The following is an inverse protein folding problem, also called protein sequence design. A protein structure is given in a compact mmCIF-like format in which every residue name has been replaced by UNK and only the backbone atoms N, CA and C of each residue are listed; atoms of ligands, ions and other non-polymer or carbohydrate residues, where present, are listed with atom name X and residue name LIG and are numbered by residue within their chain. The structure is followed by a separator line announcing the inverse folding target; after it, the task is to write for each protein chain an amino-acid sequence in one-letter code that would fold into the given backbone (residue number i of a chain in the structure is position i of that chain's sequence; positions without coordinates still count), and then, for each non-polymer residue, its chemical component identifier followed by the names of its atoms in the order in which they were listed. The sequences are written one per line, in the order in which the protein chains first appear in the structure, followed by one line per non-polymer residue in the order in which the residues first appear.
data_IF_486976133898
#
_entry.id   IF_486976133898
#
_cell.length_a   1.000
_cell.length_b   1.000
_cell.length_c   1.000
_cell.angle_alpha   90.00
_cell.angle_beta   90.00
_cell.angle_gamma   90.00
#
_symmetry.space_group_name_H-M   'P 1'
#
loop_
_entity.id
_entity.type
_entity.pdbx_description
1 polymer ?
#
# COMPACT_ATOMS: atom_id res chain seq x y z
N UNK A 1 24.54 30.55 -7.06
CA UNK A 1 23.59 32.22 -7.32
C UNK A 1 24.37 33.20 -7.33
N UNK A 2 24.44 33.78 -8.32
CA UNK A 2 24.65 35.38 -8.23
C UNK A 2 23.95 36.20 -7.34
N UNK A 3 24.23 37.31 -6.85
CA UNK A 3 23.75 38.45 -5.93
C UNK A 3 22.48 38.96 -6.80
N UNK A 4 21.44 38.52 -5.78
CA UNK A 4 19.95 39.02 -6.62
C UNK A 4 19.29 37.87 -7.07
N UNK A 5 19.38 36.85 -7.59
CA UNK A 5 19.45 35.36 -7.99
C UNK A 5 18.53 34.48 -6.73
N UNK A 6 17.61 34.02 -6.92
CA UNK A 6 16.32 33.17 -5.86
C UNK A 6 16.99 31.21 -6.55
N UNK A 7 16.61 30.70 -5.90
CA UNK A 7 16.48 29.29 -5.72
C UNK A 7 16.04 28.71 -4.38
N UNK A 8 16.53 27.09 -4.79
CA UNK A 8 15.75 26.05 -3.45
C UNK A 8 17.55 26.23 -2.66
N UNK A 9 17.27 25.85 -1.69
CA UNK A 9 18.33 26.30 -0.76
C UNK A 9 17.76 25.05 0.32
N UNK A 10 18.44 23.68 0.94
CA UNK A 10 18.51 23.35 1.93
C UNK A 10 19.32 23.45 3.26
N UNK A 11 18.15 24.27 4.29
CA UNK A 11 19.36 24.63 5.56
C UNK A 11 19.54 23.28 6.41
N UNK A 12 20.87 23.04 6.76
CA UNK A 12 20.85 21.98 8.30
C UNK A 12 21.20 22.88 9.54
N UNK A 13 21.03 22.03 9.95
CA UNK A 13 21.13 22.97 11.72
C UNK A 13 22.20 22.21 12.57
N UNK A 14 22.92 22.43 13.46
CA UNK A 14 23.31 21.36 14.54
C UNK A 14 22.22 21.30 15.63
N UNK A 15 21.58 21.73 15.79
CA UNK A 15 20.71 21.36 16.63
C UNK A 15 19.22 21.90 15.91
N UNK A 16 18.01 20.56 16.72
CA UNK A 16 16.44 20.96 15.90
C UNK A 16 16.05 22.68 16.04
N UNK A 17 15.25 22.89 15.40
CA UNK A 17 14.65 24.42 15.19
C UNK A 17 13.19 24.00 14.55
N UNK A 18 12.27 24.54 15.10
CA UNK A 18 10.93 24.86 15.32
C UNK A 18 10.84 25.51 13.93
N UNK A 19 9.84 25.41 13.01
CA UNK A 19 9.95 26.28 12.01
C UNK A 19 8.18 25.66 11.22
N UNK A 20 7.32 26.58 10.82
CA UNK A 20 6.69 26.85 10.27
C UNK A 20 6.64 26.59 8.69
N UNK A 21 6.02 26.56 7.69
CA UNK A 21 5.67 26.52 6.08
C UNK A 21 5.34 27.84 6.35
N UNK A 22 5.64 28.93 5.30
CA UNK A 22 5.92 30.24 5.34
C UNK A 22 6.48 30.82 6.51
N UNK A 23 7.23 30.54 6.46
CA UNK A 23 8.08 31.26 7.83
C UNK A 23 9.03 32.22 7.30
N UNK A 24 9.21 33.32 7.37
CA UNK A 24 10.60 34.01 6.62
C UNK A 24 11.90 34.11 7.44
N UNK A 25 13.02 33.67 6.96
CA UNK A 25 14.58 33.81 7.25
C UNK A 25 15.57 34.60 6.83
N UNK A 26 16.43 34.97 7.61
CA UNK A 26 17.61 35.91 6.96
C UNK A 26 18.52 34.58 7.53
N UNK A 27 19.69 35.02 6.56
CA UNK A 27 21.15 34.38 6.66
C UNK A 27 22.14 35.09 6.94
N UNK A 28 22.88 35.39 7.99
CA UNK A 28 23.48 36.56 8.28
C UNK A 28 25.49 35.54 9.22
N UNK A 29 26.24 36.27 8.57
CA UNK A 29 27.44 35.78 9.03
C UNK A 29 27.42 36.71 10.71
N UNK A 30 27.52 36.32 11.32
CA UNK A 30 27.71 37.01 12.81
C UNK A 30 28.82 37.89 13.15
N UNK A 31 30.28 37.67 12.50
CA UNK A 31 31.44 38.80 12.33
C UNK A 31 32.28 38.48 11.24
N UNK A 32 32.40 39.49 10.67
CA UNK A 32 32.15 40.70 11.06
C UNK A 32 30.28 40.68 10.67
N UNK A 33 29.39 41.23 11.00
CA UNK A 33 27.96 41.21 10.87
C UNK A 33 27.92 41.54 9.81
N UNK A 34 27.03 40.24 8.28
CA UNK A 34 26.49 40.80 7.01
C UNK A 34 25.44 39.89 6.83
N UNK A 35 24.56 40.49 6.12
CA UNK A 35 23.46 39.77 5.45
C UNK A 35 23.85 39.00 4.56
N UNK A 36 23.71 37.88 3.97
CA UNK A 36 24.16 37.05 3.07
C UNK A 36 22.67 36.69 2.20
N UNK A 37 21.38 36.77 2.40
CA UNK A 37 20.28 36.87 1.86
C UNK A 37 19.46 36.50 3.16
N UNK A 38 18.07 35.98 1.98
CA UNK A 38 16.86 35.28 3.08
C UNK A 38 15.89 34.40 2.29
N UNK A 39 14.91 34.27 2.84
CA UNK A 39 14.04 33.03 2.13
C UNK A 39 12.84 33.22 2.80
N UNK A 40 11.91 32.42 2.55
CA UNK A 40 10.65 31.55 3.08
C UNK A 40 10.92 29.90 3.06
N UNK A 41 10.38 29.20 4.38
CA UNK A 41 9.95 28.01 4.14
C UNK A 41 9.16 27.30 3.50
N UNK A 42 9.57 26.31 2.77
CA UNK A 42 8.53 25.84 1.74
C UNK A 42 8.41 24.21 2.08
N UNK A 43 9.14 24.05 3.11
CA UNK A 43 8.91 22.69 3.79
C UNK A 43 9.66 22.14 4.89
N UNK A 44 8.95 22.14 5.99
CA UNK A 44 10.37 22.16 7.54
C UNK A 44 10.65 20.95 7.78
N UNK A 45 9.34 19.57 7.21
CA UNK A 45 10.38 18.32 7.45
C UNK A 45 10.62 18.02 6.84
N UNK A 46 11.89 18.64 5.86
CA UNK A 46 12.60 18.07 4.74
C UNK A 46 13.42 16.49 5.10
N UNK A 47 13.43 15.52 4.21
CA UNK A 47 14.32 14.85 4.43
C UNK A 47 15.53 14.61 3.47
N UNK A 48 16.77 14.35 3.96
CA UNK A 48 18.15 14.28 3.56
C UNK A 48 18.03 14.34 2.07
N UNK A 49 18.11 14.73 0.93
CA UNK A 49 17.69 14.49 -0.23
C UNK A 49 19.32 15.07 -0.80
N UNK A 50 19.42 14.36 -2.19
CA UNK A 50 20.49 14.74 -2.80
C UNK A 50 20.16 16.09 -3.92
N UNK A 51 20.72 16.89 -3.93
CA UNK A 51 20.12 18.21 -4.96
C UNK A 51 20.12 18.13 -6.51
N UNK A 52 20.39 16.77 -6.98
CA UNK A 52 20.35 16.54 -8.32
C UNK A 52 18.94 15.80 -8.66
N UNK A 53 18.40 15.44 -7.98
CA UNK A 53 17.44 14.66 -8.07
C UNK A 53 16.25 15.96 -8.81
N UNK A 54 15.81 15.76 -10.21
CA UNK A 54 14.50 16.38 -10.96
C UNK A 54 13.67 16.40 -10.68
N UNK A 55 13.23 15.29 -9.14
CA UNK A 55 11.52 15.42 -9.25
C UNK A 55 11.33 16.21 -7.53
N UNK A 56 12.57 16.89 -7.39
CA UNK A 56 12.87 18.05 -5.71
C UNK A 56 12.79 19.35 -6.30
N UNK A 57 12.68 19.78 -7.24
CA UNK A 57 12.97 21.20 -8.54
C UNK A 57 11.39 21.15 -8.12
N UNK A 58 10.53 20.05 -9.25
CA UNK A 58 8.75 20.78 -9.65
C UNK A 58 8.24 19.89 -8.48
N UNK A 59 8.73 19.07 -7.00
CA UNK A 59 7.95 19.66 -5.62
C UNK A 59 8.13 20.66 -4.81
N UNK A 60 8.86 21.48 -5.01
CA UNK A 60 9.38 22.42 -4.18
C UNK A 60 8.84 23.63 -4.58
N UNK A 61 8.83 23.78 -6.24
CA UNK A 61 7.76 25.00 -7.01
C UNK A 61 6.50 24.71 -6.90
N UNK A 62 6.07 23.69 -6.84
CA UNK A 62 4.39 23.58 -6.37
C UNK A 62 4.29 23.71 -4.89
N UNK A 63 5.18 23.68 -3.88
CA UNK A 63 4.81 24.59 -3.08
C UNK A 63 4.87 25.99 -2.54
N UNK A 64 6.41 26.90 -3.67
CA UNK A 64 6.58 27.88 -2.93
C UNK A 64 5.18 28.73 -3.64
N UNK A 65 3.78 28.87 -4.07
CA UNK A 65 2.74 29.21 -3.92
C UNK A 65 1.53 29.69 -2.66
N UNK A 66 1.93 28.35 -1.33
CA UNK A 66 1.09 28.00 -0.58
C UNK A 66 0.13 27.88 -0.75
N UNK A 67 -0.54 27.00 -2.07
CA UNK A 67 -1.85 26.69 -2.87
C UNK A 67 -2.01 25.50 -1.45
N UNK A 68 -3.06 25.54 -0.33
CA UNK A 68 -3.25 24.52 0.42
C UNK A 68 -3.74 22.75 -0.38
N UNK A 69 -4.38 23.23 -1.24
CA UNK A 69 -4.39 21.54 -2.28
C UNK A 69 -3.17 20.90 -2.38
N UNK A 70 -2.16 22.05 -3.20
CA UNK A 70 -1.08 21.55 -3.86
C UNK A 70 -0.12 20.83 -2.90
N UNK A 71 -0.28 21.79 -0.87
CA UNK A 71 0.36 21.31 0.08
C UNK A 71 -0.01 19.56 0.33
N UNK A 72 -1.13 19.78 0.51
CA UNK A 72 -1.58 18.44 0.66
C UNK A 72 -1.36 17.18 -0.27
N UNK A 73 -1.24 17.24 -1.50
CA UNK A 73 -0.98 16.58 -2.49
C UNK A 73 0.72 16.28 -2.40
N UNK A 74 1.48 17.43 -2.51
CA UNK A 74 2.81 17.41 -2.49
C UNK A 74 3.08 16.39 -1.04
N UNK A 75 2.56 16.92 0.00
CA UNK A 75 3.03 16.18 1.70
C UNK A 75 2.52 14.51 1.88
N UNK A 76 1.22 14.23 1.04
CA UNK A 76 1.30 13.29 0.45
C UNK A 76 2.19 12.23 -0.37
N UNK A 77 2.21 12.88 -1.39
CA UNK A 77 3.30 12.14 -2.43
C UNK A 77 4.66 12.28 -1.50
N UNK A 78 5.23 12.63 -0.87
CA UNK A 78 6.43 12.69 -0.17
C UNK A 78 6.12 11.52 1.29
N UNK A 79 5.15 11.16 1.93
CA UNK A 79 5.04 10.72 3.43
C UNK A 79 4.60 9.10 2.55
N UNK A 80 4.25 9.31 1.55
CA UNK A 80 3.41 8.17 0.87
C UNK A 80 1.79 7.81 1.34
N UNK A 81 1.85 7.91 3.22
CA UNK A 81 0.69 7.65 3.55
C UNK A 81 0.98 8.61 5.13
N UNK A 82 -0.34 9.68 5.86
CA UNK A 82 -0.01 10.33 7.07
C UNK A 82 -1.41 9.83 7.59
N UNK A 83 -0.98 10.35 9.51
CA UNK A 83 -2.02 10.81 10.17
C UNK A 83 -2.92 11.99 9.72
N UNK A 84 -4.32 11.46 9.73
CA UNK A 84 -5.09 13.02 9.60
C UNK A 84 -4.48 14.40 10.24
N UNK A 85 -4.04 13.84 11.60
CA UNK A 85 -4.16 14.86 12.82
C UNK A 85 -2.27 15.44 12.29
N UNK A 86 -1.82 14.66 11.76
CA UNK A 86 -0.12 15.09 11.53
C UNK A 86 -0.07 15.89 10.07
N UNK A 87 -0.99 15.85 9.18
CA UNK A 87 -0.93 16.84 8.04
C UNK A 87 -0.91 18.08 8.33
N UNK A 88 0.33 18.54 7.55
CA UNK A 88 0.73 20.14 8.05
C UNK A 88 1.06 20.45 9.04
N UNK A 89 1.05 19.77 9.95
CA UNK A 89 0.98 20.10 11.40
C UNK A 89 2.25 21.13 11.74
N UNK A 90 2.82 21.60 11.03
CA UNK A 90 4.01 22.68 10.85
C UNK A 90 3.60 23.42 9.97
N UNK A 91 2.23 24.02 10.02
CA UNK A 91 2.11 25.26 9.01
C UNK A 91 0.90 26.52 9.68
N UNK A 92 0.50 27.16 9.20
CA UNK A 92 -0.23 28.56 9.64
C UNK A 92 -1.94 28.11 9.50
N UNK A 93 -2.18 26.52 8.45
CA UNK A 93 -3.63 26.44 8.43
C UNK A 93 -4.27 25.95 9.52
N UNK A 94 -5.33 26.31 9.33
CA UNK A 94 -6.12 25.61 10.67
C UNK A 94 -6.80 24.49 10.15
N UNK A 95 -7.28 23.23 11.04
CA UNK A 95 -7.86 22.50 11.46
C UNK A 95 -8.41 21.93 10.10
N UNK A 96 -9.81 22.95 10.49
CA UNK A 96 -11.25 22.96 9.39
C UNK A 96 -10.86 23.33 7.85
N UNK A 97 -9.63 24.36 7.05
CA UNK A 97 -9.15 24.09 6.14
C UNK A 97 -8.74 23.06 5.43
N UNK A 98 -7.72 22.43 6.49
CA UNK A 98 -7.25 21.38 5.88
C UNK A 98 -8.06 19.67 5.75
N UNK A 99 -9.18 20.00 6.65
CA UNK A 99 -10.21 18.79 6.25
C UNK A 99 -10.84 19.12 5.49
N UNK A 100 -10.83 20.35 5.51
CA UNK A 100 -12.29 20.69 4.09
C UNK A 100 -11.76 20.52 2.47
N UNK A 101 -10.38 20.81 2.75
CA UNK A 101 -9.80 20.46 0.98
C UNK A 101 -9.49 18.50 1.22
N UNK A 102 -9.22 18.32 2.13
CA UNK A 102 -8.71 16.99 2.45
C UNK A 102 -10.07 16.20 1.55
N UNK A 103 -11.38 16.29 2.28
CA UNK A 103 -12.61 16.18 1.68
C UNK A 103 -12.92 16.43 0.39
N UNK A 104 -12.65 17.71 -0.19
CA UNK A 104 -12.66 17.95 -1.71
C UNK A 104 -11.92 17.09 -2.64
N UNK A 105 -10.77 16.76 -2.26
CA UNK A 105 -9.47 15.73 -2.70
C UNK A 105 -9.54 14.15 -2.90
N UNK A 106 -10.80 13.91 -1.59
CA UNK A 106 -11.04 12.71 -1.56
C UNK A 106 -12.39 12.37 -2.52
N UNK A 107 -13.59 13.24 -2.19
CA UNK A 107 -14.39 13.37 -3.76
C UNK A 107 -14.03 13.28 -5.15
N UNK A 108 -12.87 14.07 -5.38
CA UNK A 108 -12.51 13.82 -6.70
C UNK A 108 -11.62 12.71 -6.99
N UNK A 109 -11.51 11.66 -6.10
CA UNK A 109 -10.85 10.88 -6.07
C UNK A 109 -8.95 10.56 -6.28
N UNK A 110 -8.50 12.03 -5.90
CA UNK A 110 -6.82 12.70 -5.94
C UNK A 110 -6.25 12.08 -4.61
N UNK A 111 -6.76 11.06 -3.94
CA UNK A 111 -6.14 10.95 -2.64
C UNK A 111 -7.16 9.58 -1.57
N UNK A 112 -6.66 8.83 -0.94
CA UNK A 112 -7.56 8.15 -0.57
C UNK A 112 -7.42 8.35 1.24
N UNK A 113 -8.52 7.94 1.80
CA UNK A 113 -8.43 8.16 3.17
C UNK A 113 -9.46 6.54 3.73
N UNK A 114 -8.58 6.24 5.19
CA UNK A 114 -9.47 5.57 6.50
C UNK A 114 -9.83 6.32 7.44
N UNK A 115 -10.15 5.50 8.56
CA UNK A 115 -10.47 6.63 9.74
C UNK A 115 -9.49 7.52 9.66
N UNK A 116 -8.21 7.22 10.06
CA UNK A 116 -7.59 7.48 10.81
C UNK A 116 -6.36 8.29 9.54
N UNK A 117 -6.16 7.74 8.42
CA UNK A 117 -5.33 7.71 7.53
C UNK A 117 -5.35 8.57 6.45
N UNK A 118 -4.38 9.49 5.59
CA UNK A 118 -4.70 9.59 4.58
C UNK A 118 -3.21 8.97 3.47
N UNK A 119 -3.61 8.56 2.15
CA UNK A 119 -2.89 8.26 1.65
C UNK A 119 -3.22 8.70 0.09
N UNK A 120 -1.57 8.18 -0.33
CA UNK A 120 -1.21 8.92 -2.12
C UNK A 120 -1.66 8.16 -2.60
N UNK A 121 -2.76 8.36 -3.66
CA UNK A 121 -3.59 7.52 -4.80
C UNK A 121 -2.47 6.60 -5.49
N UNK A 122 -1.58 7.04 -6.26
CA UNK A 122 -0.80 6.63 -7.10
C UNK A 122 -0.18 5.67 -5.96
N UNK A 123 0.84 5.70 -4.80
CA UNK A 123 1.10 4.47 -4.29
C UNK A 123 -0.05 3.50 -3.87
N UNK A 124 -1.36 4.06 -3.32
CA UNK A 124 -3.01 3.01 -3.10
C UNK A 124 -2.54 2.28 -3.81
N UNK A 125 -2.75 2.46 -5.71
CA UNK A 125 -3.19 2.24 -6.52
C UNK A 125 -2.05 0.96 -6.73
N UNK A 126 -0.93 1.65 -6.62
CA UNK A 126 0.55 0.19 -6.73
C UNK A 126 0.66 -0.44 -5.46
N UNK A 127 0.03 -0.50 -4.73
CA UNK A 127 -0.53 -1.52 -3.68
C UNK A 127 -1.98 -2.73 -3.80
N UNK A 128 -2.85 -1.92 -4.20
CA UNK A 128 -4.06 -2.79 -4.98
C UNK A 128 -3.41 -3.68 -6.05
N UNK A 129 -2.29 -3.39 -7.13
CA UNK A 129 -2.03 -3.65 -8.14
C UNK A 129 -1.24 -5.45 -7.40
N UNK A 130 -0.14 -4.68 -6.48
CA UNK A 130 1.26 -5.50 -5.98
C UNK A 130 -0.13 -6.78 -5.55
N UNK A 131 -0.95 -6.61 -4.58
CA UNK A 131 -1.32 -7.76 -4.09
C UNK A 131 -1.92 -8.51 -4.85
N UNK A 132 -3.09 -8.16 -5.65
CA UNK A 132 -3.09 -9.11 -7.11
C UNK A 132 -2.21 -9.72 -7.30
N UNK A 133 -1.39 -9.30 -8.09
CA UNK A 133 -0.18 -9.83 -8.59
C UNK A 133 0.20 -11.24 -7.95
N UNK A 134 0.73 -10.50 -6.70
CA UNK A 134 1.03 -11.70 -5.90
C UNK A 134 0.00 -12.55 -5.51
N UNK A 135 -1.84 -12.50 -5.42
CA UNK A 135 -2.43 -13.51 -5.10
C UNK A 135 -2.53 -14.20 -6.43
N UNK A 136 -2.09 -13.75 -7.68
CA UNK A 136 -2.10 -14.17 -8.67
C UNK A 136 -1.13 -15.38 -9.21
N UNK A 137 0.07 -14.90 -8.63
CA UNK A 137 1.28 -15.59 -8.69
C UNK A 137 1.22 -16.93 -7.59
N UNK A 138 0.35 -17.23 -6.31
CA UNK A 138 -0.32 -17.45 -5.45
C UNK A 138 -0.58 -18.96 -6.61
N UNK A 139 -1.60 -18.33 -7.44
CA UNK A 139 -2.51 -19.36 -7.71
C UNK A 139 -2.05 -19.81 -9.37
N UNK A 140 -0.93 -19.53 -9.92
CA UNK A 140 -0.19 -19.96 -10.37
C UNK A 140 0.84 -21.47 -9.86
N UNK A 141 1.68 -21.08 -8.69
CA UNK A 141 1.88 -21.91 -8.14
C UNK A 141 1.17 -22.94 -7.90
N UNK A 142 0.02 -22.73 -7.36
CA UNK A 142 -1.15 -23.72 -6.92
C UNK A 142 -2.41 -23.91 -7.56
N UNK A 143 -2.61 -24.40 -8.41
CA UNK A 143 -3.59 -24.39 -9.21
C UNK A 143 -4.86 -24.58 -9.05
N UNK A 144 -4.63 -25.68 -8.20
CA UNK A 144 -5.55 -26.15 -7.41
C UNK A 144 -6.40 -25.60 -6.07
N UNK A 145 -5.72 -24.72 -5.69
CA UNK A 145 -6.59 -23.94 -4.85
C UNK A 145 -7.53 -23.55 -4.78
N UNK A 146 -8.43 -22.91 -4.41
CA UNK A 146 -9.72 -22.49 -4.55
C UNK A 146 -9.67 -20.83 -3.52
N UNK A 147 -8.60 -20.76 -2.80
CA UNK A 147 -7.89 -19.79 -1.99
C UNK A 147 -6.80 -19.37 -1.08
N UNK A 148 -6.27 -18.56 -0.47
CA UNK A 148 -5.31 -18.73 0.14
C UNK A 148 -5.75 -18.31 1.32
N UNK A 149 -4.74 -18.27 2.73
CA UNK A 149 -5.04 -17.81 3.86
C UNK A 149 -4.65 -16.11 3.53
N UNK A 150 -5.45 -15.13 4.60
CA UNK A 150 -5.32 -13.59 4.55
C UNK A 150 -3.51 -13.28 5.15
N UNK A 151 -3.34 -14.16 5.95
CA UNK A 151 -2.27 -14.32 6.64
C UNK A 151 -0.70 -14.33 6.36
N UNK A 152 -0.86 -15.21 5.19
CA UNK A 152 0.33 -15.50 4.15
C UNK A 152 0.37 -13.79 3.85
N UNK A 153 -0.26 -13.43 3.02
CA UNK A 153 -0.33 -11.62 2.51
C UNK A 153 -0.20 -10.67 3.18
N UNK A 154 -0.56 -11.07 4.26
CA UNK A 154 0.30 -9.66 5.64
C UNK A 154 1.41 -9.56 5.18
N UNK A 155 2.24 -10.63 5.73
CA UNK A 155 3.69 -10.70 5.56
C UNK A 155 4.77 -9.73 4.74
N UNK A 156 3.89 -10.31 3.24
CA UNK A 156 4.60 -9.31 2.14
C UNK A 156 4.28 -8.18 2.19
N UNK A 157 3.20 -7.47 3.19
CA UNK A 157 3.14 -6.33 3.12
C UNK A 157 3.05 -5.38 4.57
N UNK A 158 4.40 -5.98 5.12
CA UNK A 158 4.58 -5.84 6.52
C UNK A 158 4.87 -4.03 6.75
N UNK A 159 5.39 -3.53 5.88
CA UNK A 159 5.67 -1.71 5.86
C UNK A 159 4.35 -0.89 6.09
N UNK A 160 3.49 -1.74 5.36
CA UNK A 160 1.65 -1.25 5.61
C UNK A 160 1.35 -1.36 7.51
N UNK A 161 0.71 -0.32 7.94
CA UNK A 161 0.03 -0.22 8.68
C UNK A 161 -1.04 -0.78 8.62
N UNK A 162 -1.44 -1.92 9.90
CA UNK A 162 -2.42 -2.99 9.98
C UNK A 162 -3.93 -2.26 9.42
N UNK A 163 -4.73 -0.98 9.90
CA UNK A 163 -5.55 -0.23 9.29
C UNK A 163 -5.25 -0.07 7.67
N UNK A 164 -4.13 0.54 7.31
CA UNK A 164 -4.59 0.30 6.00
C UNK A 164 -4.33 -0.89 5.01
N UNK A 165 -3.96 -2.11 5.73
CA UNK A 165 -3.64 -3.25 4.99
C UNK A 165 -4.99 -3.66 5.18
N UNK A 166 -5.76 -3.28 6.12
CA UNK A 166 -7.20 -4.07 6.37
C UNK A 166 -8.36 -3.27 5.35
N UNK A 167 -7.73 -2.28 5.48
CA UNK A 167 -8.64 -1.18 4.04
C UNK A 167 -8.22 -1.42 2.85
N UNK A 168 -7.19 -2.29 2.24
CA UNK A 168 -6.61 -2.42 1.59
C UNK A 168 -7.41 -4.37 0.96
N UNK A 169 -7.50 -4.62 2.14
CA UNK A 169 -8.21 -6.01 1.68
C UNK A 169 -9.81 -5.77 1.32
N UNK A 170 -10.73 -4.73 2.01
CA UNK A 170 -11.46 -4.42 2.12
C UNK A 170 -12.18 -3.53 0.72
N UNK A 171 -11.38 -3.17 -0.05
CA UNK A 171 -11.33 -2.48 -0.74
C UNK A 171 -11.22 -2.82 -2.24
N UNK A 172 -10.42 -4.07 -1.72
CA UNK A 172 -10.26 -5.42 -2.97
C UNK A 172 -11.43 -5.99 -3.11
N UNK A 173 -12.28 -6.40 -1.66
CA UNK A 173 -13.74 -7.11 -1.97
C UNK A 173 -14.79 -6.54 -2.52
N UNK A 174 -14.93 -4.93 -1.99
CA UNK A 174 -15.80 -4.35 -3.03
C UNK A 174 -15.93 -3.72 -4.08
N UNK A 175 -14.78 -4.01 -4.77
CA UNK A 175 -14.73 -3.77 -6.69
C UNK A 175 -14.78 -5.32 -7.20
N UNK A 176 -15.42 -6.47 -5.91
CA UNK A 176 -15.43 -7.68 -6.81
C UNK A 176 -14.91 -8.23 -7.37
N UNK A 177 -13.25 -8.47 -7.16
CA UNK A 177 -12.57 -9.19 -7.68
C UNK A 177 -12.43 -9.90 -6.73
N UNK A 178 -12.31 -10.22 -5.19
CA UNK A 178 -12.13 -10.70 -4.36
C UNK A 178 -13.07 -11.48 -3.22
N UNK A 179 -13.15 -12.42 -3.12
CA UNK A 179 -14.02 -12.88 -1.59
C UNK A 179 -13.37 -13.16 -0.24
N UNK A 180 -13.47 -12.50 0.82
CA UNK A 180 -12.90 -13.41 1.74
C UNK A 180 -13.87 -13.89 3.04
N UNK A 181 -13.74 -15.80 3.13
CA UNK A 181 -14.30 -16.10 3.59
C UNK A 181 -13.90 -17.23 4.58
N UNK A 182 -13.70 -17.38 6.36
CA UNK A 182 -13.14 -17.90 6.92
C UNK A 182 -11.55 -17.69 6.78
N UNK A 183 -10.90 -16.11 7.08
CA UNK A 183 -9.81 -15.53 7.06
C UNK A 183 -8.82 -15.84 5.78
N UNK A 184 -9.71 -16.76 4.91
CA UNK A 184 -9.26 -17.29 2.91
C UNK A 184 -9.64 -16.09 1.92
N UNK A 185 -8.67 -15.85 1.41
CA UNK A 185 -8.72 -14.90 0.34
C UNK A 185 -8.63 -15.42 -1.30
N UNK A 186 -9.79 -15.19 -1.84
CA UNK A 186 -10.07 -16.08 -3.26
C UNK A 186 -10.46 -15.27 -4.25
N UNK A 187 -10.27 -15.49 -5.28
CA UNK A 187 -10.88 -14.46 -6.74
C UNK A 187 -11.76 -15.15 -6.85
N UNK A 188 -12.88 -13.83 -7.06
CA UNK A 188 -14.23 -14.70 -7.75
C UNK A 188 -14.38 -15.07 -9.04
N UNK A 189 -14.11 -14.63 -9.98
CA UNK A 189 -13.24 -15.05 -11.23
C UNK A 189 -13.01 -16.36 -11.47
N UNK A 190 -12.12 -16.91 -10.14
CA UNK A 190 -11.23 -18.03 -10.55
C UNK A 190 -12.01 -19.00 -10.58
N UNK A 191 -12.27 -20.43 -11.32
CA UNK A 191 -12.25 -21.58 -11.15
C UNK A 191 -11.00 -22.38 -11.01
N UNK A 192 -10.80 -23.41 -10.12
CA UNK A 192 -9.93 -24.36 -10.18
C UNK A 192 -9.54 -24.75 -11.54
N UNK A 193 -8.27 -24.42 -12.07
CA UNK A 193 -8.29 -24.87 -13.36
C UNK A 193 -7.12 -26.60 -12.98
N UNK A 194 -8.26 -27.78 -13.35
CA UNK A 194 -8.09 -28.61 -13.62
C UNK A 194 -7.69 -29.47 -14.73
N UNK A 195 -6.38 -29.72 -14.50
CA UNK A 195 -5.35 -30.60 -15.96
C UNK A 195 -6.09 -32.00 -16.09
N UNK A 196 -6.00 -32.78 -17.61
CA UNK A 196 -6.49 -34.05 -17.98
C UNK A 196 -5.84 -35.44 -16.79
N UNK A 197 -4.54 -34.59 -16.47
CA UNK A 197 -4.21 -35.60 -15.51
C UNK A 197 -4.72 -35.49 -14.14
N UNK A 198 -4.92 -34.55 -13.83
CA UNK A 198 -5.71 -34.28 -12.67
C UNK A 198 -7.07 -34.87 -12.32
N UNK A 199 -7.53 -34.77 -13.46
CA UNK A 199 -9.00 -35.12 -14.14
C UNK A 199 -8.93 -36.48 -13.45
N UNK A 200 -8.32 -37.64 -14.39
CA UNK A 200 -7.72 -39.32 -13.75
C UNK A 200 -7.31 -39.14 -12.73
N UNK A 201 -6.71 -38.46 -12.12
CA UNK A 201 -6.61 -38.86 -10.48
C UNK A 201 -7.97 -38.56 -9.61
N UNK A 202 -8.56 -37.35 -9.79
CA UNK A 202 -9.44 -37.32 -9.16
C UNK A 202 -10.97 -38.44 -9.27
N UNK A 203 -11.39 -38.77 -10.29
CA UNK A 203 -11.75 -39.92 -10.96
C UNK A 203 -10.93 -41.38 -10.51
N UNK A 204 -10.07 -41.68 -10.00
CA UNK A 204 -9.37 -42.51 -9.11
C UNK A 204 -9.43 -42.54 -7.67
N UNK A 205 -9.42 -41.42 -7.13
CA UNK A 205 -9.42 -41.16 -5.78
C UNK A 205 -11.22 -41.19 -5.38
N UNK A 206 -12.08 -40.67 -6.17
CA UNK A 206 -13.60 -41.20 -6.46
C UNK A 206 -13.92 -42.23 -6.22
N UNK A 207 -12.94 -43.16 -7.25
CA UNK A 207 -13.95 -44.25 -7.17
C UNK A 207 -13.26 -45.35 -6.11
N UNK A 208 -11.72 -44.82 -5.80
CA UNK A 208 -11.64 -45.82 -4.19
C UNK A 208 -12.24 -45.64 -3.23
N UNK A 209 -12.20 -44.62 -2.92
CA UNK A 209 -14.00 -43.78 -1.90
C UNK A 209 -15.53 -44.84 -2.23
N UNK A 210 -15.64 -44.31 -3.45
CA UNK A 210 -17.09 -45.16 -4.13
C UNK A 210 -16.68 -46.76 -3.49
N UNK A 211 -16.05 -47.22 -4.07
CA UNK A 211 -15.51 -49.04 -3.57
C UNK A 211 -15.15 -49.34 -2.38
N UNK A 212 -15.39 -48.34 -1.48
CA UNK A 212 -14.87 -48.52 0.13
C UNK A 212 -15.91 -47.63 0.86
N UNK A 213 -17.31 -47.73 0.61
CA UNK A 213 -18.32 -46.93 1.57
C UNK A 213 -18.35 -47.19 3.18
N UNK A 214 -18.03 -48.39 3.74
CA UNK A 214 -18.17 -48.78 5.04
C UNK A 214 -16.58 -48.12 5.36
N UNK A 215 -15.83 -48.26 4.66
CA UNK A 215 -14.30 -47.96 5.60
C UNK A 215 -13.25 -47.53 4.36
N UNK A 216 -13.87 -46.24 4.14
CA UNK A 216 -13.04 -45.35 3.18
C UNK A 216 -11.61 -45.30 3.87
N UNK A 217 -10.50 -45.63 3.08
CA UNK A 217 -8.85 -45.19 3.30
C UNK A 217 -8.56 -43.69 3.82
N UNK A 218 -7.87 -43.70 5.16
CA UNK A 218 -7.62 -42.30 5.43
C UNK A 218 -6.91 -41.84 4.65
N UNK A 219 -6.43 -40.69 5.10
CA UNK A 219 -5.68 -39.27 4.36
C UNK A 219 -4.51 -39.45 4.10
N UNK A 220 -3.62 -40.39 4.82
CA UNK A 220 -2.10 -41.10 5.12
C UNK A 220 -1.84 -42.44 4.76
N UNK A 221 -2.81 -42.85 4.33
CA UNK A 221 -3.41 -44.39 3.05
C UNK A 221 -3.88 -43.90 1.99
N UNK A 222 -4.59 -42.54 1.57
CA UNK A 222 -4.70 -42.57 0.50
C UNK A 222 -3.02 -41.60 -0.46
N UNK A 223 -2.87 -40.60 0.52
CA UNK A 223 -1.27 -40.01 -0.32
C UNK A 223 -0.41 -41.33 -0.35
N UNK A 224 -0.20 -42.22 0.55
CA UNK A 224 0.55 -43.43 0.62
C UNK A 224 0.22 -44.32 -0.60
N UNK A 225 -0.75 -44.51 -1.10
CA UNK A 225 -1.72 -45.26 -2.23
C UNK A 225 -1.28 -44.57 -3.96
N UNK A 226 -1.29 -43.36 -3.86
CA UNK A 226 -1.58 -42.24 -5.06
C UNK A 226 -0.32 -41.13 -4.68
N UNK A 227 0.92 -40.97 -4.82
CA UNK A 227 2.37 -40.69 -4.62
C UNK A 227 2.21 -39.04 -4.97
N UNK A 228 2.03 -38.33 -3.91
CA UNK A 228 2.21 -36.96 -4.01
C UNK A 228 1.25 -35.73 -4.20
N UNK A 229 -0.05 -36.08 -3.41
CA UNK A 229 -0.85 -35.38 -4.08
C UNK A 229 -1.91 -34.58 -3.23
N UNK A 230 -1.63 -34.13 -2.12
CA UNK A 230 -2.05 -33.63 -0.84
C UNK A 230 -2.77 -32.64 -1.13
N UNK A 231 -2.59 -31.83 -2.25
CA UNK A 231 -2.99 -30.77 -2.70
C UNK A 231 -4.77 -31.20 -3.51
N UNK A 232 -4.83 -32.11 -4.12
CA UNK A 232 -5.62 -33.08 -5.16
C UNK A 232 -6.46 -33.45 -4.01
N UNK A 233 -6.46 -33.68 -2.71
CA UNK A 233 -7.23 -34.23 -1.37
C UNK A 233 -8.09 -33.23 -0.85
N UNK A 234 -7.24 -32.07 -0.54
CA UNK A 234 -7.52 -30.87 0.35
C UNK A 234 -8.65 -30.10 -1.01
N UNK A 235 -8.46 -30.22 -2.23
CA UNK A 235 -9.10 -29.65 -3.36
C UNK A 235 -10.32 -30.22 -2.80
N UNK A 236 -10.65 -31.55 -3.00
CA UNK A 236 -11.87 -32.23 -3.06
C UNK A 236 -12.43 -32.22 -1.48
N UNK A 237 -12.12 -32.37 -0.70
CA UNK A 237 -12.58 -31.46 0.42
C UNK A 237 -12.97 -30.12 0.73
N UNK A 238 -12.41 -29.13 0.17
CA UNK A 238 -12.74 -27.72 -0.05
C UNK A 238 -14.27 -27.51 -0.80
N UNK A 239 -13.62 -28.11 -2.10
CA UNK A 239 -15.34 -28.77 -2.94
C UNK A 239 -16.72 -29.36 -2.38
N UNK A 240 -16.17 -30.13 -1.37
CA UNK A 240 -17.23 -30.84 -0.52
C UNK A 240 -17.54 -32.21 -1.44
N UNK A 241 -16.61 -32.37 -2.18
CA UNK A 241 -16.79 -34.05 -2.73
C UNK A 241 -16.72 -35.18 -1.46
N UNK A 242 -15.73 -35.15 -0.67
CA UNK A 242 -15.31 -36.13 -0.22
C UNK A 242 -15.54 -35.53 1.58
#
# INVERSE_FOLDING_TARGET
LQPGETGFAQLRFKEPLATYLGDRFILRIPSPPKTIGGGLIVNPLAHKRHFKDKDILHFLQKRIKFDLRELVLTELKKTTFIKKDNLLINSNYAYSEIREVVESLEKEGKIITTNSWLIDKNYWLKQKTKFMNRLNQEYELYPLQTGFPLSKFQSYFYYLKPEIFNYLVDSLINTDKMGLKKGTVFLLSRKPKISLQQKILISKILKILKDNPTNPPNEKTLISQITGRKEIIDFLIQEGEI
#
